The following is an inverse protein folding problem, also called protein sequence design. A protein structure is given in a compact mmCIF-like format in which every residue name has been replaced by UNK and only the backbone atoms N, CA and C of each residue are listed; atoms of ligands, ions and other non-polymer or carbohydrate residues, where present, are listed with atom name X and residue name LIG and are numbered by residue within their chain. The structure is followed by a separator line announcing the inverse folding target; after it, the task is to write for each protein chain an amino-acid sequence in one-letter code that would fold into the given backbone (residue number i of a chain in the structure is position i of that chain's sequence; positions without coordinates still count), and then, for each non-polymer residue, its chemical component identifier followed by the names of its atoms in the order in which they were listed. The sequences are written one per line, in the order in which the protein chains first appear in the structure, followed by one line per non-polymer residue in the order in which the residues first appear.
data_IF_478860257665
#
_entry.id   IF_478860257665
#
_cell.length_a   1.000
_cell.length_b   1.000
_cell.length_c   1.000
_cell.angle_alpha   90.00
_cell.angle_beta   90.00
_cell.angle_gamma   90.00
#
_symmetry.space_group_name_H-M   'P 1'
#
loop_
_entity.id
_entity.type
_entity.pdbx_description
1 polymer ?
#
# COMPACT_ATOMS: atom_id res chain seq x y z
N UNK A 1 1.10 5.74 16.12
CA UNK A 1 1.54 4.84 15.48
C UNK A 1 3.46 5.43 15.14
N UNK A 2 3.55 6.86 15.05
CA UNK A 2 5.37 6.66 14.87
C UNK A 2 6.12 6.36 15.95
N UNK A 3 6.11 6.13 17.05
CA UNK A 3 6.62 5.65 18.04
C UNK A 3 6.94 4.14 17.76
N UNK A 4 5.78 2.86 16.99
CA UNK A 4 5.92 2.07 17.19
C UNK A 4 6.96 1.71 15.65
N UNK A 5 7.00 2.27 14.79
CA UNK A 5 7.90 2.30 13.66
C UNK A 5 9.15 2.75 13.65
N UNK A 6 9.12 3.95 15.03
CA UNK A 6 11.10 4.28 15.33
C UNK A 6 11.15 3.00 16.36
N UNK A 7 10.51 2.32 16.70
CA UNK A 7 11.18 1.03 17.40
C UNK A 7 11.59 -0.15 16.44
N UNK A 8 11.29 -0.34 15.04
CA UNK A 8 11.70 -1.23 14.30
C UNK A 8 12.78 -0.85 13.92
N UNK A 9 13.68 -2.11 13.83
CA UNK A 9 15.12 -1.87 13.39
C UNK A 9 14.88 -1.14 11.52
N UNK A 10 16.01 -0.71 11.02
CA UNK A 10 16.00 0.52 10.20
C UNK A 10 15.81 -0.82 8.71
N UNK A 11 16.07 -2.20 8.58
CA UNK A 11 15.85 -2.97 7.56
C UNK A 11 14.58 -3.67 7.28
N UNK A 12 13.10 -3.41 8.62
CA UNK A 12 12.11 -3.72 8.86
C UNK A 12 11.30 -2.54 8.49
N UNK A 13 11.91 -0.97 8.32
CA UNK A 13 11.11 -0.07 8.31
C UNK A 13 10.08 -0.07 6.54
N UNK A 14 9.40 0.11 6.69
CA UNK A 14 9.03 0.17 5.00
C UNK A 14 8.25 1.80 4.79
N UNK A 15 7.58 2.14 4.16
CA UNK A 15 7.01 3.81 4.12
C UNK A 15 5.95 4.06 4.90
N UNK A 16 6.66 5.13 5.47
CA UNK A 16 5.61 5.64 6.53
C UNK A 16 5.33 7.45 6.26
N UNK A 17 3.93 7.77 6.19
CA UNK A 17 3.01 8.91 5.93
C UNK A 17 2.04 9.25 6.95
N UNK A 18 2.20 10.56 7.56
CA UNK A 18 0.91 10.94 7.89
C UNK A 18 -0.05 10.76 7.45
N UNK A 19 -0.41 10.99 6.36
CA UNK A 19 -1.50 10.77 5.60
C UNK A 19 -1.79 9.89 4.29
N UNK A 20 -2.45 9.15 4.58
CA UNK A 20 -2.82 7.82 3.23
C UNK A 20 -2.43 8.40 2.06
N UNK A 21 -2.95 9.32 1.08
CA UNK A 21 -2.73 10.21 -0.06
C UNK A 21 -1.30 10.01 -0.36
N UNK A 22 -0.52 10.34 1.06
CA UNK A 22 0.85 10.52 0.65
C UNK A 22 2.30 8.97 0.46
N UNK A 23 1.03 7.71 0.76
CA UNK A 23 1.44 6.16 1.21
C UNK A 23 1.53 5.83 -0.15
N UNK A 24 0.43 6.51 -1.10
CA UNK A 24 -0.14 5.91 -2.43
C UNK A 24 1.44 5.74 -3.51
N UNK A 25 2.32 6.95 -3.84
CA UNK A 25 3.27 6.62 -4.62
C UNK A 25 4.44 5.09 -4.28
N UNK A 26 4.22 4.98 -2.91
CA UNK A 26 5.43 4.10 -2.36
C UNK A 26 4.56 2.60 -2.44
N UNK A 27 3.59 2.86 -2.29
CA UNK A 27 2.84 2.12 -2.48
C UNK A 27 2.75 0.82 -4.23
N UNK A 28 2.52 2.03 -4.72
CA UNK A 28 2.23 1.52 -6.31
C UNK A 28 3.53 1.09 -6.94
N UNK A 29 4.99 2.00 -6.46
CA UNK A 29 5.67 1.77 -7.08
C UNK A 29 6.71 0.35 -6.71
N UNK A 30 6.06 -0.46 -5.33
CA UNK A 30 6.80 -1.72 -4.43
C UNK A 30 6.37 -2.33 -5.55
N UNK A 31 4.58 -2.39 -5.52
CA UNK A 31 4.17 -3.36 -6.44
C UNK A 31 4.32 -4.82 -7.30
N UNK A 32 4.81 -5.26 -7.49
CA UNK A 32 5.74 -6.44 -8.81
C UNK A 32 4.41 -7.44 -9.31
N UNK A 33 5.07 -8.16 -10.26
CA UNK A 33 4.30 -9.44 -10.69
C UNK A 33 4.17 -10.21 -9.72
N UNK A 34 3.54 -11.07 -9.73
CA UNK A 34 3.01 -12.34 -8.66
C UNK A 34 2.82 -11.97 -7.41
N UNK A 35 3.30 -10.52 -6.86
CA UNK A 35 2.99 -10.19 -5.46
C UNK A 35 1.00 -10.71 -5.05
N UNK A 36 0.75 -10.54 -4.13
CA UNK A 36 -0.95 -10.97 -3.34
C UNK A 36 -0.55 -9.93 -2.24
N UNK A 37 -1.14 -8.75 -1.78
CA UNK A 37 -0.57 -7.58 -1.51
C UNK A 37 -2.73 -7.55 -0.48
N UNK A 38 -1.97 -7.54 0.63
CA UNK A 38 -3.64 -6.84 1.72
C UNK A 38 -3.46 -5.56 2.21
N UNK A 39 -4.30 -4.89 1.88
CA UNK A 39 -4.38 -3.65 2.34
C UNK A 39 -5.37 -3.43 4.10
N UNK A 40 -4.76 -3.14 5.21
CA UNK A 40 -5.71 -2.83 6.33
C UNK A 40 -5.57 -1.99 6.96
N UNK A 41 -6.93 -1.23 7.25
CA UNK A 41 -7.26 -0.39 7.94
C UNK A 41 -8.83 -0.05 8.48
N UNK A 42 -8.82 0.57 9.39
CA UNK A 42 -10.09 0.96 9.83
C UNK A 42 -10.31 2.10 8.75
N UNK A 43 -12.24 2.34 8.61
CA UNK A 43 -13.15 3.40 7.62
C UNK A 43 -12.20 5.07 8.02
N UNK A 44 -11.91 5.43 8.68
CA UNK A 44 -11.40 6.29 9.55
C UNK A 44 -9.60 6.71 8.86
N UNK A 45 -9.11 5.73 8.33
CA UNK A 45 -7.74 5.62 8.08
C UNK A 45 -7.80 6.19 6.55
N UNK A 46 -9.26 6.28 5.81
CA UNK A 46 -9.19 6.24 4.25
C UNK A 46 -7.76 5.60 3.69
N UNK A 47 -7.94 4.40 3.40
CA UNK A 47 -7.40 3.35 2.91
C UNK A 47 -7.53 3.16 1.54
N UNK A 48 -9.14 3.26 1.44
CA UNK A 48 -10.17 3.52 0.14
C UNK A 48 -9.27 3.69 -1.17
N UNK A 49 -8.82 4.78 -1.00
CA UNK A 49 -8.21 5.51 -2.36
C UNK A 49 -6.98 4.87 -2.96
N UNK A 50 -6.02 4.48 -2.38
CA UNK A 50 -5.08 3.35 -2.07
C UNK A 50 -5.34 2.35 -3.23
N UNK A 51 -6.29 1.72 -2.33
CA UNK A 51 -7.02 0.35 -3.03
C UNK A 51 -7.43 0.59 -4.83
N UNK A 52 -8.34 2.21 -4.63
CA UNK A 52 -8.51 2.61 -6.04
C UNK A 52 -7.18 3.06 -7.23
N UNK A 53 -5.83 3.59 -6.67
CA UNK A 53 -5.14 3.60 -7.59
C UNK A 53 -4.40 2.28 -7.71
N UNK A 54 -4.14 1.27 -6.89
CA UNK A 54 -3.82 -0.11 -7.35
C UNK A 54 -4.11 -0.65 -8.38
N UNK A 55 -5.96 -0.66 -8.29
CA UNK A 55 -6.70 -1.31 -9.51
C UNK A 55 -6.78 -0.69 -10.73
N UNK A 56 -6.12 0.73 -10.47
CA UNK A 56 -6.46 1.23 -12.05
C UNK A 56 -4.92 1.45 -12.19
N UNK A 57 -4.13 1.20 -11.75
CA UNK A 57 -2.61 0.63 -12.06
C UNK A 57 -2.31 -0.32 -12.62
N UNK A 58 -2.86 -1.89 -11.78
CA UNK A 58 -2.40 -2.72 -12.07
C UNK A 58 -4.09 -3.55 -12.44
N UNK A 59 -4.49 -3.16 -13.59
CA UNK A 59 -6.03 -4.00 -13.95
C UNK A 59 -5.83 -5.11 -13.84
N UNK A 60 -7.44 -5.82 -13.45
CA UNK A 60 -7.22 -7.51 -13.50
C UNK A 60 -6.89 -7.45 -14.75
N UNK A 61 -6.05 -8.44 -15.78
CA UNK A 61 -5.87 -9.28 -17.19
C UNK A 61 -6.87 -10.48 -16.90
N UNK A 62 -8.07 -10.76 -17.71
CA UNK A 62 -8.58 -11.76 -18.25
C UNK A 62 -7.68 -12.40 -18.25
N UNK A 63 -7.52 -13.93 -17.58
CA UNK A 63 -7.15 -14.90 -18.67
C UNK A 63 -7.86 -15.56 -19.41
N UNK A 64 -7.40 -15.44 -21.13
CA UNK A 64 -8.04 -15.68 -22.17
C UNK A 64 -7.90 -17.18 -22.19
N UNK A 65 -9.14 -17.91 -21.75
CA UNK A 65 -9.68 -19.14 -21.66
C UNK A 65 -8.84 -20.46 -22.76
#
# INVERSE_FOLDING_TARGET
MRSLYDALPSHRRGAYAAQASSLEPYVLDAVRAGDVVTVKGSLGTRMGPIVKAMTARFPVVQADD
#
